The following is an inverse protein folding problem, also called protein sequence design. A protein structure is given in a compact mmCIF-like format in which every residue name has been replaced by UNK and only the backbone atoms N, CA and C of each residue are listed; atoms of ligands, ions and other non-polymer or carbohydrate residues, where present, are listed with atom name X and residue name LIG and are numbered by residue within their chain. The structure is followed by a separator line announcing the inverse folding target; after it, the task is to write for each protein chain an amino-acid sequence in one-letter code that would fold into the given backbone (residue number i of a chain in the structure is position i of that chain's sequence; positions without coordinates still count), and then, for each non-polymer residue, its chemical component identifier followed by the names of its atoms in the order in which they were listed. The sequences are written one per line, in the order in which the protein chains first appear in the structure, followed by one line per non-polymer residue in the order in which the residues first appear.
data_IF_613830884534
#
_entry.id   IF_613830884534
#
_cell.length_a   1.000
_cell.length_b   1.000
_cell.length_c   1.000
_cell.angle_alpha   90.00
_cell.angle_beta   90.00
_cell.angle_gamma   90.00
#
_symmetry.space_group_name_H-M   'P 1'
#
loop_
_entity.id
_entity.type
_entity.pdbx_description
1 polymer ?
#
# COMPACT_ATOMS: atom_id res chain seq x y z
N UNK A 1 -27.57 18.26 4.31
CA UNK A 1 -26.67 19.36 3.56
C UNK A 1 -26.80 18.74 2.54
N UNK A 2 -26.08 17.94 1.97
CA UNK A 2 -25.95 17.60 -0.31
C UNK A 2 -27.71 18.01 -0.77
N UNK A 3 -28.14 17.30 -0.25
CA UNK A 3 -30.28 17.99 -0.72
C UNK A 3 -30.19 19.77 -1.32
N UNK A 4 -29.69 20.79 0.26
CA UNK A 4 -30.07 21.94 0.22
C UNK A 4 -29.07 22.65 -1.04
N UNK A 5 -27.69 21.86 -1.26
CA UNK A 5 -26.53 22.29 -2.12
C UNK A 5 -27.28 21.92 -3.41
N UNK A 6 -27.87 20.99 -3.65
CA UNK A 6 -27.96 20.11 -5.07
C UNK A 6 -29.44 21.44 -5.12
N UNK A 7 -30.50 21.58 -4.60
CA UNK A 7 -31.34 22.26 -4.64
C UNK A 7 -30.75 23.62 -5.04
N UNK A 8 -30.15 24.20 -4.47
CA UNK A 8 -29.31 25.61 -4.48
C UNK A 8 -28.38 26.13 -5.92
N UNK A 9 -27.43 25.22 -5.98
CA UNK A 9 -26.37 25.03 -7.06
C UNK A 9 -26.34 24.27 -8.46
N UNK A 10 -27.62 23.13 -8.40
CA UNK A 10 -27.81 22.76 -10.00
C UNK A 10 -29.01 23.10 -10.44
N UNK A 11 -28.41 23.00 -11.79
CA UNK A 11 -29.38 24.34 -12.73
C UNK A 11 -30.60 23.28 -12.74
N UNK A 12 -31.77 23.76 -12.89
CA UNK A 12 -32.80 22.73 -12.91
C UNK A 12 -32.97 22.35 -14.87
N UNK A 13 -33.39 21.14 -14.50
CA UNK A 13 -33.64 20.15 -16.05
C UNK A 13 -34.73 20.94 -16.41
N UNK A 14 -34.34 21.32 -18.05
CA UNK A 14 -35.60 21.55 -18.86
C UNK A 14 -36.59 20.61 -19.24
N UNK A 15 -37.85 20.78 -19.37
CA UNK A 15 -39.11 19.98 -19.83
C UNK A 15 -38.31 19.43 -20.85
N UNK A 16 -37.77 17.79 -20.70
CA UNK A 16 -37.73 17.22 -22.38
C UNK A 16 -38.91 17.18 -23.16
N UNK A 17 -40.32 18.03 -23.92
CA UNK A 17 -40.74 17.99 -24.67
C UNK A 17 -40.41 19.60 -24.90
N UNK A 18 -39.58 20.25 -24.42
CA UNK A 18 -39.56 21.49 -25.19
C UNK A 18 -38.06 21.80 -25.76
N UNK A 19 -38.21 22.34 -26.89
CA UNK A 19 -37.37 22.52 -27.97
C UNK A 19 -36.32 23.46 -27.20
N UNK A 20 -34.98 23.41 -27.05
CA UNK A 20 -34.05 24.20 -26.67
C UNK A 20 -33.76 25.08 -27.54
N UNK A 21 -34.33 26.85 -27.52
CA UNK A 21 -34.18 28.00 -28.37
C UNK A 21 -32.95 28.84 -28.31
N UNK A 22 -31.75 28.47 -27.45
CA UNK A 22 -30.30 28.25 -27.79
C UNK A 22 -29.46 28.45 -28.80
N UNK A 23 -27.77 28.31 -29.20
CA UNK A 23 -27.63 28.04 -29.83
C UNK A 23 -26.94 26.68 -29.71
N UNK A 24 -26.55 25.49 -30.76
CA UNK A 24 -26.04 24.03 -30.85
C UNK A 24 -24.88 24.35 -30.09
N UNK A 25 -24.48 23.52 -29.35
CA UNK A 25 -23.43 23.32 -28.36
C UNK A 25 -22.88 21.75 -28.59
N UNK A 26 -21.37 21.65 -29.22
CA UNK A 26 -20.75 20.39 -29.29
C UNK A 26 -19.92 19.88 -27.49
N UNK A 27 -20.32 19.12 -26.95
CA UNK A 27 -19.21 18.89 -26.04
C UNK A 27 -18.48 17.46 -25.90
N UNK A 28 -17.22 17.23 -26.14
CA UNK A 28 -16.51 16.96 -26.64
C UNK A 28 -15.98 15.78 -25.40
N UNK A 29 -16.34 14.16 -25.09
CA UNK A 29 -15.94 13.67 -23.86
C UNK A 29 -17.55 13.48 -23.32
N UNK A 30 -17.88 12.33 -22.87
CA UNK A 30 -18.65 12.29 -22.02
C UNK A 30 -17.67 11.32 -20.44
N UNK A 31 -17.02 12.57 -19.84
CA UNK A 31 -16.04 12.78 -18.87
C UNK A 31 -16.77 13.30 -17.64
N UNK A 32 -16.45 13.21 -16.31
CA UNK A 32 -17.12 13.90 -15.17
C UNK A 32 -17.18 15.64 -16.07
N UNK A 33 -16.32 15.93 -16.79
CA UNK A 33 -16.05 17.45 -16.88
C UNK A 33 -17.15 17.48 -18.27
N UNK A 34 -17.40 16.95 -19.09
CA UNK A 34 -17.99 16.73 -19.92
C UNK A 34 -19.47 16.85 -19.88
N UNK A 35 -19.56 15.77 -19.27
CA UNK A 35 -21.29 15.93 -18.46
C UNK A 35 -21.57 16.80 -17.65
N UNK A 36 -20.81 17.85 -16.30
CA UNK A 36 -21.38 18.74 -15.82
C UNK A 36 -21.59 19.79 -16.72
N UNK A 37 -20.74 20.15 -17.90
CA UNK A 37 -20.80 21.49 -19.22
C UNK A 37 -21.95 21.41 -19.72
N UNK A 38 -22.74 19.43 -19.95
CA UNK A 38 -23.74 19.70 -20.75
C UNK A 38 -25.05 20.03 -19.71
N UNK A 39 -24.83 19.70 -18.85
CA UNK A 39 -25.97 19.62 -17.35
C UNK A 39 -25.96 21.56 -17.73
N UNK A 40 -25.27 22.02 -17.25
CA UNK A 40 -24.98 23.65 -16.94
C UNK A 40 -25.70 24.27 -18.64
N UNK A 41 -24.66 23.72 -19.76
CA UNK A 41 -25.68 24.59 -21.04
C UNK A 41 -27.07 23.81 -20.75
N UNK A 42 -27.64 22.80 -21.07
CA UNK A 42 -28.86 22.28 -20.99
C UNK A 42 -29.49 23.18 -20.14
N UNK A 43 -29.53 23.26 -18.82
CA UNK A 43 -29.98 24.12 -17.59
C UNK A 43 -30.45 25.40 -17.79
N UNK A 44 -29.50 26.08 -18.91
CA UNK A 44 -29.65 27.61 -19.08
C UNK A 44 -30.24 27.34 -20.75
N UNK A 45 -30.70 26.36 -21.35
CA UNK A 45 -31.33 26.67 -22.52
C UNK A 45 -30.89 26.07 -23.70
N UNK A 46 -29.47 25.69 -23.61
CA UNK A 46 -28.71 25.88 -25.00
C UNK A 46 -28.92 24.20 -25.10
N UNK A 47 -28.89 23.87 -26.50
CA UNK A 47 -29.45 22.44 -27.48
C UNK A 47 -28.31 21.91 -27.41
N UNK A 48 -27.93 20.60 -26.86
CA UNK A 48 -26.53 20.20 -26.16
C UNK A 48 -26.29 18.37 -26.98
N UNK A 49 -25.29 18.60 -27.72
CA UNK A 49 -24.97 17.11 -28.38
C UNK A 49 -23.51 16.94 -27.53
N UNK A 50 -23.53 15.87 -26.88
CA UNK A 50 -22.08 15.07 -26.62
C UNK A 50 -21.50 13.85 -26.97
N UNK A 51 -20.21 13.98 -27.69
CA UNK A 51 -19.69 12.81 -28.48
C UNK A 51 -18.82 11.87 -27.23
N UNK A 52 -19.47 11.25 -27.18
CA UNK A 52 -18.45 10.60 -26.30
C UNK A 52 -17.14 9.22 -27.22
N UNK A 53 -16.42 8.72 -27.15
CA UNK A 53 -15.52 7.92 -27.59
C UNK A 53 -15.35 6.72 -27.31
N UNK A 54 -16.00 6.03 -26.82
CA UNK A 54 -16.85 4.48 -26.00
C UNK A 54 -18.09 4.42 -25.68
N UNK A 55 -18.64 3.14 -25.34
CA UNK A 55 -19.77 3.03 -25.51
C UNK A 55 -20.47 3.32 -23.73
N UNK A 56 -21.95 3.42 -23.59
CA UNK A 56 -22.90 4.37 -22.46
C UNK A 56 -22.34 3.92 -21.65
N UNK A 57 -21.83 2.30 -21.62
CA UNK A 57 -21.31 1.92 -19.94
C UNK A 57 -20.18 2.99 -19.26
N UNK A 58 -19.42 3.36 -20.44
CA UNK A 58 -18.26 4.58 -20.07
C UNK A 58 -18.68 5.71 -19.78
N UNK A 59 -19.74 6.66 -19.36
CA UNK A 59 -20.30 7.62 -19.44
C UNK A 59 -19.54 8.15 -17.50
N UNK A 60 -19.05 8.90 -17.43
CA UNK A 60 -18.10 9.51 -16.48
C UNK A 60 -16.34 9.42 -16.61
N UNK A 61 -16.04 9.07 -17.78
CA UNK A 61 -14.98 8.67 -18.61
C UNK A 61 -13.52 7.81 -17.67
N UNK A 62 -12.51 8.20 -17.32
CA UNK A 62 -11.73 7.79 -16.32
C UNK A 62 -12.24 7.02 -15.14
N UNK A 63 -14.01 7.83 -15.14
CA UNK A 63 -14.36 7.55 -13.23
C UNK A 63 -15.60 5.90 -13.32
N UNK A 64 -15.56 5.77 -14.98
CA UNK A 64 -16.79 4.84 -15.17
C UNK A 64 -15.69 3.35 -15.07
N UNK A 65 -14.53 3.06 -15.60
CA UNK A 65 -13.82 2.35 -15.54
C UNK A 65 -13.22 1.86 -13.47
N UNK A 66 -13.74 2.23 -12.67
CA UNK A 66 -13.27 2.36 -11.19
C UNK A 66 -11.86 3.08 -11.40
N UNK A 67 -11.93 3.55 -9.85
CA UNK A 67 -10.97 4.85 -9.53
C UNK A 67 -9.41 3.82 -9.12
N UNK A 68 -9.77 3.07 -9.03
CA UNK A 68 -7.97 2.29 -9.39
C UNK A 68 -7.76 1.64 -10.09
N UNK A 69 -6.64 1.69 -10.46
CA UNK A 69 -5.99 1.17 -11.45
C UNK A 69 -6.07 -0.47 -11.83
N UNK A 70 -6.02 -0.97 -13.15
CA UNK A 70 -6.06 -2.40 -12.97
C UNK A 70 -4.39 -3.33 -12.80
N UNK A 71 -3.89 -4.48 -12.91
CA UNK A 71 -3.03 -5.36 -12.65
C UNK A 71 -2.17 -4.86 -14.40
N UNK A 72 -3.38 -4.60 -15.40
CA UNK A 72 -2.54 -4.26 -16.70
C UNK A 72 -2.11 -2.97 -17.01
N UNK A 73 -2.34 -1.85 -16.56
CA UNK A 73 -2.36 -0.79 -16.35
C UNK A 73 -1.28 -0.20 -14.95
N UNK A 74 -1.07 -1.19 -13.90
CA UNK A 74 0.48 -1.07 -13.40
C UNK A 74 1.43 -1.73 -14.13
N UNK A 75 1.17 -2.63 -14.66
CA UNK A 75 2.68 -3.12 -14.99
C UNK A 75 3.23 -2.44 -16.46
N UNK A 76 1.87 -2.15 -17.27
CA UNK A 76 2.37 -0.66 -18.53
C UNK A 76 2.80 0.28 -18.11
N UNK A 77 2.63 1.28 -16.84
CA UNK A 77 3.23 2.03 -16.11
C UNK A 77 4.60 1.73 -15.69
N UNK A 78 4.89 0.69 -14.60
CA UNK A 78 6.04 0.15 -14.65
C UNK A 78 7.21 0.06 -16.10
N UNK A 79 6.84 -0.54 -16.83
CA UNK A 79 7.48 -0.73 -18.31
C UNK A 79 7.54 0.50 -18.97
N UNK A 80 6.63 1.37 -19.26
CA UNK A 80 6.81 3.02 -19.30
C UNK A 80 8.24 3.60 -18.61
N UNK A 81 7.88 3.42 -17.13
CA UNK A 81 9.36 4.14 -16.69
C UNK A 81 10.48 3.07 -16.77
N UNK A 82 10.86 2.32 -16.59
CA UNK A 82 11.39 1.11 -17.31
C UNK A 82 12.04 1.66 -18.47
N UNK A 83 11.59 1.49 -19.81
CA UNK A 83 11.75 1.99 -21.16
C UNK A 83 12.42 3.72 -21.09
N UNK A 84 11.40 4.62 -20.41
CA UNK A 84 12.35 6.20 -20.36
C UNK A 84 12.90 5.84 -19.14
N UNK A 85 13.40 5.41 -18.60
CA UNK A 85 15.11 5.47 -17.80
C UNK A 85 16.04 4.71 -18.49
N UNK A 86 15.71 3.88 -19.67
CA UNK A 86 16.89 3.19 -20.14
C UNK A 86 17.15 2.07 -18.82
N UNK A 87 16.45 1.41 -17.68
CA UNK A 87 16.44 0.51 -16.94
C UNK A 87 17.06 -1.16 -17.79
N UNK A 88 16.67 -0.85 -18.71
CA UNK A 88 16.92 -2.46 -19.74
C UNK A 88 18.07 -3.20 -19.65
N UNK A 89 19.15 -1.35 -20.12
CA UNK A 89 20.73 -1.92 -19.86
C UNK A 89 21.39 -1.54 -18.43
N UNK A 90 21.16 -1.24 -17.77
CA UNK A 90 20.71 -1.35 -16.81
C UNK A 90 20.98 -2.50 -15.60
N UNK A 91 20.28 -3.34 -16.29
CA UNK A 91 19.54 -4.80 -15.40
C UNK A 91 20.36 -5.45 -16.19
N UNK A 92 21.18 -7.22 -15.06
CA UNK A 92 21.54 -7.94 -14.98
C UNK A 92 20.30 -9.26 -14.77
N UNK A 93 19.84 -9.42 -16.08
CA UNK A 93 18.56 -10.44 -15.60
C UNK A 93 18.99 -12.27 -14.89
N UNK A 94 18.13 -13.10 -14.38
CA UNK A 94 18.78 -14.02 -14.29
C UNK A 94 19.82 -14.38 -13.52
N UNK A 95 20.28 -13.49 -13.01
CA UNK A 95 21.15 -13.28 -11.44
C UNK A 95 20.48 -13.39 -10.39
N UNK A 96 20.26 -14.71 -9.59
CA UNK A 96 19.90 -14.75 -8.16
C UNK A 96 21.16 -14.22 -7.16
N UNK A 97 20.96 -13.29 -6.44
CA UNK A 97 21.64 -12.37 -4.79
C UNK A 97 21.93 -13.90 -4.29
N UNK A 98 22.75 -14.68 -3.92
CA UNK A 98 23.09 -15.35 -2.86
C UNK A 98 23.62 -15.08 -1.54
N UNK A 99 24.67 -14.33 -1.97
CA UNK A 99 25.99 -13.79 -0.96
C UNK A 99 26.29 -12.19 -1.25
N UNK A 100 26.31 -11.29 -0.20
CA UNK A 100 26.77 -10.04 -0.39
C UNK A 100 28.00 -9.75 0.99
N UNK A 101 29.63 -9.38 0.13
CA UNK A 101 30.19 -9.29 1.22
C UNK A 101 30.96 -7.90 1.03
N UNK A 102 31.79 -7.44 1.88
CA UNK A 102 32.72 -6.10 1.87
C UNK A 102 34.45 -6.56 1.43
N UNK A 103 34.86 -5.82 0.54
CA UNK A 103 36.19 -5.81 0.68
C UNK A 103 37.16 -5.20 1.46
N UNK A 104 38.18 -5.10 1.40
CA UNK A 104 39.13 -4.55 2.84
C UNK A 104 39.34 -3.04 2.55
N UNK A 105 38.31 -2.11 1.75
CA UNK A 105 38.23 -0.85 1.49
C UNK A 105 36.96 -0.19 1.62
N UNK A 106 35.99 -1.22 2.14
CA UNK A 106 34.31 -1.26 2.63
C UNK A 106 33.68 -1.13 1.83
N UNK A 107 33.62 -1.62 0.57
CA UNK A 107 32.98 -1.78 -0.84
C UNK A 107 32.08 -2.95 -0.91
N UNK A 108 30.86 -2.62 -1.36
CA UNK A 108 30.22 -4.36 -1.36
C UNK A 108 30.50 -5.18 -2.31
N UNK A 109 30.24 -5.99 -2.50
CA UNK A 109 30.48 -7.34 -3.34
C UNK A 109 29.26 -8.16 -3.76
N UNK A 110 28.83 -7.79 -4.62
CA UNK A 110 27.52 -9.29 -4.99
C UNK A 110 27.75 -10.46 -5.59
N UNK A 111 27.39 -11.34 -4.79
CA UNK A 111 28.01 -12.84 -5.11
C UNK A 111 28.93 -13.05 -5.55
N UNK A 112 30.13 -12.76 -6.31
CA UNK A 112 31.62 -12.50 -6.76
C UNK A 112 31.88 -10.89 -7.74
N UNK A 113 33.12 -11.20 -7.51
CA UNK A 113 34.23 -9.99 -7.71
C UNK A 113 33.68 -10.04 -9.29
N UNK A 114 33.44 -10.29 -10.13
CA UNK A 114 33.17 -10.49 -11.26
C UNK A 114 31.58 -9.55 -11.59
N UNK A 115 30.88 -9.20 -10.85
CA UNK A 115 29.52 -8.53 -10.65
C UNK A 115 30.03 -7.21 -10.59
N UNK A 116 31.08 -6.69 -10.16
CA UNK A 116 31.80 -5.41 -9.92
C UNK A 116 32.11 -4.93 -8.53
N UNK A 117 32.22 -3.99 -8.08
CA UNK A 117 32.02 -3.02 -6.59
C UNK A 117 31.55 -2.04 -6.35
N UNK A 118 30.65 -2.04 -5.54
CA UNK A 118 29.97 -1.05 -5.21
C UNK A 118 29.86 -0.09 -4.12
N UNK A 119 29.44 0.75 -3.77
CA UNK A 119 29.80 1.75 -2.54
C UNK A 119 28.65 1.54 -1.96
N UNK A 120 27.52 0.59 -2.28
CA UNK A 120 25.93 1.00 -1.31
C UNK A 120 25.15 -0.16 -2.41
N UNK A 121 24.21 -0.58 -1.13
CA UNK A 121 22.95 -1.66 -1.35
C UNK A 121 22.22 -0.79 -1.17
N UNK A 122 21.11 -0.72 -2.08
CA UNK A 122 19.62 -0.80 -1.77
C UNK A 122 19.10 -2.24 -1.82
N UNK A 123 18.15 -2.76 -0.98
CA UNK A 123 17.79 -4.14 -0.43
C UNK A 123 15.94 -4.01 -1.09
N UNK A 124 15.76 -4.28 -2.43
CA UNK A 124 14.01 -4.31 -2.52
C UNK A 124 13.40 -5.51 -2.69
N UNK A 125 13.99 -6.67 -2.62
CA UNK A 125 13.60 -7.79 -2.71
C UNK A 125 11.61 -8.06 -2.12
N UNK A 126 11.12 -7.09 -1.56
CA UNK A 126 9.67 -7.06 -0.93
C UNK A 126 9.05 -7.67 0.20
N UNK A 127 7.81 -7.95 0.35
CA UNK A 127 7.45 -8.38 1.56
C UNK A 127 6.81 -9.89 1.85
N UNK A 128 6.46 -10.14 0.57
CA UNK A 128 5.42 -11.24 -0.07
C UNK A 128 6.14 -12.14 -0.41
N UNK A 129 6.89 -13.06 -0.01
CA UNK A 129 7.82 -14.34 -0.52
C UNK A 129 7.04 -15.72 -0.82
N UNK A 130 7.83 -16.17 -0.79
CA UNK A 130 6.98 -17.99 -0.78
C UNK A 130 5.36 -17.64 -0.27
N UNK A 131 4.34 -18.51 -0.66
CA UNK A 131 2.63 -18.93 -0.24
C UNK A 131 3.22 -19.08 1.18
N UNK A 132 2.28 -18.49 2.22
CA UNK A 132 2.11 -19.44 3.49
C UNK A 132 0.91 -20.86 3.80
N UNK A 133 1.22 -21.89 2.92
CA UNK A 133 0.04 -22.72 2.94
C UNK A 133 0.62 -24.02 4.56
N UNK A 134 -0.49 -23.33 5.29
CA UNK A 134 0.03 -24.44 6.31
C UNK A 134 -0.68 -26.09 6.26
N UNK A 135 -0.05 -27.17 7.05
CA UNK A 135 -0.27 -28.14 6.18
C UNK A 135 -1.86 -28.42 7.15
N UNK A 136 -2.90 -29.03 7.02
CA UNK A 136 -4.07 -29.35 7.62
C UNK A 136 -4.43 -30.46 7.63
N UNK A 137 -4.59 -31.39 8.34
CA UNK A 137 -5.13 -32.86 8.63
C UNK A 137 -6.40 -32.87 7.43
N UNK A 138 -6.30 -33.89 6.41
CA UNK A 138 -7.10 -34.63 5.59
C UNK A 138 -7.26 -33.52 4.04
N UNK A 139 -6.18 -32.56 3.75
CA UNK A 139 -6.20 -31.77 2.82
C UNK A 139 -6.18 -32.92 1.56
N UNK A 140 -5.16 -33.82 2.06
CA UNK A 140 -4.89 -34.73 0.75
C UNK A 140 -6.39 -35.31 0.30
N UNK A 141 -7.44 -35.41 1.04
CA UNK A 141 -8.22 -36.37 0.40
C UNK A 141 -10.08 -35.62 0.18
N UNK A 142 -9.78 -34.11 -0.20
CA UNK A 142 -10.25 -33.67 -0.52
C UNK A 142 -10.45 -33.85 -2.40
N UNK A 143 -11.88 -33.47 -2.73
CA UNK A 143 -12.46 -34.30 -4.13
C UNK A 143 -13.93 -33.20 -4.77
N UNK A 144 -13.96 -31.88 -4.11
CA UNK A 144 -15.52 -31.18 -5.00
C UNK A 144 -14.67 -30.37 -5.91
N UNK A 145 -16.31 -29.52 -5.94
CA UNK A 145 -16.95 -28.94 -6.94
C UNK A 145 -17.27 -27.33 -6.79
N UNK A 146 -17.72 -26.82 -5.70
CA UNK A 146 -17.61 -25.21 -4.96
C UNK A 146 -16.80 -24.75 -4.54
N UNK A 147 -16.69 -23.27 -4.03
CA UNK A 147 -15.72 -22.38 -4.32
C UNK A 147 -15.44 -22.16 -2.25
N UNK A 148 -14.16 -22.71 -1.40
CA UNK A 148 -14.26 -21.95 -0.07
C UNK A 148 -12.65 -21.16 -0.25
N UNK A 149 -12.75 -19.90 0.42
CA UNK A 149 -11.52 -19.29 0.51
C UNK A 149 -11.57 -19.18 1.61
N UNK A 150 -9.84 -19.82 1.91
CA UNK A 150 -9.53 -19.77 3.39
C UNK A 150 -8.88 -18.54 3.77
N UNK A 151 -8.85 -17.69 4.68
CA UNK A 151 -8.42 -16.28 5.20
C UNK A 151 -8.91 -15.54 4.91
N UNK A 152 -8.97 -13.83 5.38
CA UNK A 152 -9.69 -13.08 5.89
C UNK A 152 -8.76 -11.92 5.45
N UNK A 153 -8.10 -12.27 4.60
CA UNK A 153 -6.87 -10.49 3.92
C UNK A 153 -7.44 -10.39 2.68
N UNK A 154 -6.52 -9.21 2.15
CA UNK A 154 -7.23 -8.51 1.02
C UNK A 154 -6.95 -9.78 -0.29
N UNK A 155 -6.11 -10.58 -0.78
CA UNK A 155 -6.48 -11.71 -1.21
C UNK A 155 -7.35 -12.44 -0.90
N UNK A 156 -8.29 -12.80 -0.23
CA UNK A 156 -9.24 -13.58 -0.33
C UNK A 156 -10.45 -12.80 -0.83
N UNK A 157 -10.61 -11.20 -0.18
CA UNK A 157 -11.58 -10.73 -1.29
C UNK A 157 -11.02 -10.75 -2.88
N UNK A 158 -9.94 -10.63 -3.24
CA UNK A 158 -9.43 -10.54 -4.46
C UNK A 158 -10.20 -11.65 -5.28
N UNK A 159 -9.92 -12.84 -4.58
CA UNK A 159 -10.29 -14.10 -4.77
C UNK A 159 -12.23 -14.50 -4.88
N UNK A 160 -12.36 -13.79 -4.01
CA UNK A 160 -13.84 -13.59 -3.78
C UNK A 160 -14.66 -12.79 -5.74
N UNK A 161 -13.69 -11.67 -5.47
CA UNK A 161 -14.17 -11.05 -6.92
C UNK A 161 -14.01 -11.85 -8.01
N UNK A 162 -12.60 -12.48 -8.19
CA UNK A 162 -12.74 -13.18 -9.10
C UNK A 162 -13.73 -14.88 -9.92
N UNK A 163 -14.03 -15.16 -8.74
CA UNK A 163 -15.05 -16.13 -8.50
C UNK A 163 -16.36 -15.45 -9.00
N UNK A 164 -16.74 -15.00 -8.25
CA UNK A 164 -18.40 -14.19 -8.67
C UNK A 164 -18.21 -13.43 -9.75
N UNK A 165 -17.07 -13.31 -10.65
CA UNK A 165 -16.62 -12.84 -12.32
C UNK A 165 -17.19 -14.05 -13.16
N UNK A 166 -16.59 -15.40 -12.40
CA UNK A 166 -16.11 -16.15 -13.11
C UNK A 166 -18.02 -17.24 -12.96
N UNK A 167 -19.02 -16.65 -11.97
CA UNK A 167 -20.12 -17.28 -11.82
C UNK A 167 -20.07 -18.30 -10.64
N UNK A 168 -19.30 -18.40 -10.21
CA UNK A 168 -19.28 -19.28 -8.87
C UNK A 168 -20.80 -18.77 -8.17
N UNK A 169 -20.94 -19.62 -7.63
CA UNK A 169 -22.83 -20.14 -7.09
C UNK A 169 -23.36 -19.27 -5.93
N UNK A 170 -21.88 -19.61 -4.99
CA UNK A 170 -21.80 -19.66 -3.60
C UNK A 170 -20.44 -19.40 -3.51
N UNK A 171 -20.24 -18.36 -2.79
CA UNK A 171 -18.66 -18.39 -2.45
C UNK A 171 -18.92 -18.92 -0.29
N UNK A 172 -17.78 -19.23 0.03
CA UNK A 172 -17.65 -19.19 1.28
C UNK A 172 -15.99 -18.23 1.64
N UNK A 173 -16.18 -17.60 2.82
CA UNK A 173 -14.85 -16.88 3.39
C UNK A 173 -14.69 -17.25 4.73
N UNK A 174 -13.48 -18.13 4.93
CA UNK A 174 -13.36 -18.67 6.26
C UNK A 174 -12.29 -17.44 6.75
N UNK A 175 -12.46 -16.73 8.42
CA UNK A 175 -11.73 -15.64 8.69
C UNK A 175 -11.31 -16.21 10.37
N UNK A 176 -10.38 -16.53 10.66
CA UNK A 176 -9.93 -16.60 12.00
C UNK A 176 -10.19 -15.27 12.55
N UNK A 177 -9.93 -14.34 12.28
CA UNK A 177 -9.85 -12.92 12.63
C UNK A 177 -11.12 -11.72 12.17
N UNK A 178 -11.88 -11.27 12.49
CA UNK A 178 -12.47 -9.82 11.71
C UNK A 178 -11.63 -9.12 11.28
N UNK A 179 -11.79 -8.89 10.01
CA UNK A 179 -11.19 -7.08 9.67
C UNK A 179 -11.88 -6.22 9.08
N UNK A 180 -11.79 -5.07 9.29
CA UNK A 180 -12.04 -3.45 9.08
C UNK A 180 -12.22 -3.71 7.38
N UNK A 181 -13.49 -4.05 6.53
CA UNK A 181 -13.74 -3.29 4.62
C UNK A 181 -14.25 -2.10 5.03
N UNK A 182 -13.48 -1.80 4.34
CA UNK A 182 -13.44 -0.20 3.74
C UNK A 182 -13.50 0.18 2.08
N UNK A 183 -14.60 1.20 1.93
CA UNK A 183 -14.97 1.57 0.31
C UNK A 183 -13.48 1.99 -0.17
N UNK A 184 -13.45 1.19 -1.41
CA UNK A 184 -12.08 1.47 -2.68
C UNK A 184 -12.57 3.23 -2.75
N UNK A 185 -12.75 4.19 -1.72
CA UNK A 185 -12.91 5.76 -1.74
C UNK A 185 -11.98 6.69 -1.32
N UNK A 186 -11.42 7.19 -2.03
CA UNK A 186 -9.99 8.14 -1.23
C UNK A 186 -10.97 8.99 -0.58
N UNK A 187 -11.81 9.78 -0.74
CA UNK A 187 -12.20 10.79 0.13
C UNK A 187 -13.18 9.66 1.29
N UNK A 188 -13.64 8.93 1.34
CA UNK A 188 -14.18 8.00 2.45
C UNK A 188 -13.12 7.77 3.44
N UNK A 189 -12.20 7.10 2.84
CA UNK A 189 -11.01 6.84 3.50
C UNK A 189 -10.06 8.01 4.37
N UNK A 190 -10.06 8.81 3.72
CA UNK A 190 -9.24 9.97 4.66
C UNK A 190 -10.09 10.47 5.77
N UNK A 191 -11.74 10.26 5.29
CA UNK A 191 -12.71 11.26 6.41
C UNK A 191 -12.64 9.71 7.71
N UNK A 192 -12.52 8.65 7.43
CA UNK A 192 -12.09 7.35 7.90
C UNK A 192 -11.16 7.61 8.74
N UNK A 193 -9.83 7.55 8.43
CA UNK A 193 -8.25 7.75 9.15
C UNK A 193 -8.43 9.16 9.68
N UNK A 194 -9.18 10.00 9.36
CA UNK A 194 -9.24 11.01 10.53
C UNK A 194 -10.27 11.20 11.25
N UNK A 195 -10.84 9.93 12.05
CA UNK A 195 -11.83 9.25 12.81
C UNK A 195 -12.77 10.10 13.26
N UNK A 196 -13.78 10.97 12.18
CA UNK A 196 -14.39 11.94 12.30
C UNK A 196 -15.64 11.37 12.72
N UNK A 197 -15.91 9.94 11.91
CA UNK A 197 -16.92 9.39 12.33
C UNK A 197 -17.06 7.59 13.22
N UNK A 198 -16.47 7.84 14.30
CA UNK A 198 -16.16 6.19 15.16
C UNK A 198 -17.69 5.98 15.01
N UNK A 199 -18.20 5.10 14.63
CA UNK A 199 -19.46 4.38 14.55
C UNK A 199 -19.29 2.86 14.19
N UNK A 200 -19.32 1.71 15.03
CA UNK A 200 -19.83 0.33 14.55
C UNK A 200 -20.29 -0.18 13.93
N UNK A 201 -20.44 -1.13 13.23
CA UNK A 201 -20.94 -1.66 12.25
C UNK A 201 -21.14 -3.04 12.26
N UNK A 202 -22.20 -3.97 12.18
CA UNK A 202 -22.41 -5.37 12.51
C UNK A 202 -21.25 -5.97 12.02
N UNK A 203 -20.33 -5.58 11.24
CA UNK A 203 -19.17 -6.33 10.49
C UNK A 203 -17.95 -5.69 11.17
N UNK A 204 -18.12 -4.66 12.15
CA UNK A 204 -16.72 -4.24 12.65
C UNK A 204 -16.22 -5.57 13.79
N UNK A 205 -15.01 -5.42 13.72
CA UNK A 205 -14.28 -6.62 14.51
C UNK A 205 -14.80 -5.48 16.09
N UNK A 206 -15.50 -6.70 16.82
CA UNK A 206 -15.81 -6.25 17.98
C UNK A 206 -14.53 -5.74 18.71
N UNK A 207 -13.68 -6.08 19.19
CA UNK A 207 -12.48 -5.59 19.83
C UNK A 207 -11.17 -5.00 19.28
N UNK A 208 -11.69 -4.18 18.30
CA UNK A 208 -10.57 -3.49 17.39
C UNK A 208 -10.85 -2.24 16.78
N UNK A 209 -10.64 -1.35 17.42
CA UNK A 209 -11.13 0.24 16.51
C UNK A 209 -10.42 -0.01 15.13
N UNK A 210 -10.94 1.27 14.34
CA UNK A 210 -10.94 1.60 12.34
C UNK A 210 -9.39 1.85 12.61
N UNK A 211 -8.81 1.51 11.79
CA UNK A 211 -7.49 1.45 11.73
C UNK A 211 -6.62 0.84 12.69
N UNK A 212 -6.83 -0.07 13.65
CA UNK A 212 -5.70 -0.20 14.15
C UNK A 212 -4.91 -1.53 14.09
N UNK A 213 -5.83 -2.51 13.17
CA UNK A 213 -5.16 -3.50 11.68
C UNK A 213 -5.29 -2.62 10.39
N UNK A 214 -4.62 -3.17 9.11
CA UNK A 214 -4.60 -2.89 8.00
C UNK A 214 -6.21 -3.20 7.33
N UNK A 215 -6.75 -2.58 6.96
CA UNK A 215 -8.10 -2.57 6.47
C UNK A 215 -8.24 -2.84 5.37
N UNK A 216 -9.42 -4.22 4.95
CA UNK A 216 -9.22 -4.53 3.41
C UNK A 216 -10.18 -3.52 2.99
N UNK A 217 -9.27 -3.05 1.74
CA UNK A 217 -10.35 -1.86 1.01
C UNK A 217 -11.16 -2.49 -0.53
N UNK A 218 -12.43 -2.57 -0.11
CA UNK A 218 -12.96 -3.24 -1.37
C UNK A 218 -14.66 -2.41 -1.69
N UNK A 219 -15.19 -2.75 -2.44
CA UNK A 219 -16.55 -2.15 -2.80
C UNK A 219 -17.54 -3.27 -3.14
N UNK A 220 -17.13 -4.30 -3.50
CA UNK A 220 -17.94 -5.50 -4.40
C UNK A 220 -18.52 -6.41 -3.37
N UNK A 221 -17.95 -6.63 -2.30
CA UNK A 221 -17.77 -7.28 -1.22
C UNK A 221 -18.93 -7.45 -0.55
N UNK A 222 -19.66 -6.28 0.04
CA UNK A 222 -20.89 -5.69 0.80
C UNK A 222 -22.23 -5.94 -0.11
N UNK A 223 -21.75 -5.72 -1.31
CA UNK A 223 -23.00 -6.31 -1.97
C UNK A 223 -22.97 -8.23 -2.75
N UNK A 224 -22.00 -8.64 -2.38
CA UNK A 224 -22.06 -9.75 -2.50
C UNK A 224 -22.75 -10.44 -1.03
N UNK A 225 -22.56 -10.33 0.13
CA UNK A 225 -22.78 -10.52 1.09
C UNK A 225 -24.02 -10.51 1.64
N UNK A 226 -24.86 -9.29 1.20
CA UNK A 226 -26.22 -8.75 0.91
C UNK A 226 -26.76 -9.46 0.05
N UNK A 227 -26.61 -9.98 -0.80
CA UNK A 227 -27.21 -10.36 -1.94
C UNK A 227 -27.21 -12.60 -1.34
N UNK A 228 -26.18 -12.50 -0.57
CA UNK A 228 -26.34 -13.91 -0.40
C UNK A 228 -25.46 -14.54 -1.21
N UNK A 229 -24.80 -14.14 -2.00
CA UNK A 229 -23.65 -14.52 -3.47
C UNK A 229 -22.22 -15.34 -2.88
N UNK A 230 -22.19 -14.39 -0.93
CA UNK A 230 -20.90 -14.33 -0.64
C UNK A 230 -21.37 -15.18 0.62
N UNK A 231 -20.52 -15.72 1.75
CA UNK A 231 -21.25 -15.94 3.25
C UNK A 231 -19.71 -15.68 3.81
N UNK A 232 -19.53 -14.79 4.88
CA UNK A 232 -18.22 -14.92 5.84
C UNK A 232 -18.49 -15.39 6.82
N UNK A 233 -17.53 -16.22 6.97
CA UNK A 233 -18.01 -17.48 8.13
C UNK A 233 -16.58 -17.07 8.94
N UNK A 234 -17.16 -16.97 10.48
CA UNK A 234 -16.16 -16.68 11.62
C UNK A 234 -15.69 -17.96 11.84
N UNK A 235 -14.66 -18.59 11.85
CA UNK A 235 -13.86 -19.75 12.27
C UNK A 235 -12.84 -20.17 12.18
N UNK A 236 -12.31 -21.28 13.44
CA UNK A 236 -10.93 -22.29 12.68
C UNK A 236 -11.00 -23.17 11.79
N UNK A 237 -10.52 -23.65 11.26
CA UNK A 237 -10.29 -24.63 10.07
C UNK A 237 -9.65 -25.98 11.16
N UNK A 238 -10.56 -27.09 11.33
CA UNK A 238 -10.21 -28.02 11.89
C UNK A 238 -9.55 -29.30 11.26
N UNK A 239 -10.20 -29.73 10.09
CA UNK A 239 -10.06 -30.87 9.46
C UNK A 239 -10.72 -30.21 7.58
N UNK A 240 -9.74 -30.93 6.97
CA UNK A 240 -10.56 -31.11 5.36
C UNK A 240 -11.51 -32.63 5.79
N UNK A 241 -12.70 -32.35 4.86
CA UNK A 241 -13.08 -33.70 4.51
C UNK A 241 -13.31 -34.11 3.05
N UNK A 242 -13.72 -34.98 2.60
CA UNK A 242 -14.08 -35.19 1.02
C UNK A 242 -14.66 -34.33 0.37
N UNK A 243 -15.66 -33.60 1.08
CA UNK A 243 -16.58 -32.69 0.20
C UNK A 243 -17.00 -31.60 0.70
N UNK A 244 -15.67 -31.50 1.50
CA UNK A 244 -15.58 -29.79 2.00
C UNK A 244 -14.46 -29.74 2.96
N UNK A 245 -14.63 -28.56 4.23
CA UNK A 245 -13.48 -28.51 5.46
C UNK A 245 -14.83 -28.39 6.99
N UNK A 246 -14.55 -28.90 7.92
CA UNK A 246 -14.71 -28.90 8.94
C UNK A 246 -14.08 -27.69 9.86
N UNK A 247 -15.22 -26.62 10.44
CA UNK A 247 -14.51 -25.78 10.64
C UNK A 247 -15.58 -25.64 12.50
N UNK A 248 -14.80 -25.16 13.11
CA UNK A 248 -15.64 -24.39 14.45
C UNK A 248 -15.91 -23.31 14.21
N UNK A 249 -17.39 -22.83 13.82
CA UNK A 249 -17.71 -21.76 13.77
C UNK A 249 -18.16 -20.76 14.88
N UNK A 250 -17.91 -20.00 15.17
CA UNK A 250 -17.64 -18.99 16.22
C UNK A 250 -18.63 -17.78 16.32
N UNK A 251 -19.78 -17.37 17.26
CA UNK A 251 -20.25 -16.06 17.54
C UNK A 251 -19.35 -14.71 17.50
N UNK A 252 -20.10 -14.10 17.06
CA UNK A 252 -19.68 -12.59 17.24
C UNK A 252 -18.81 -12.44 18.79
N UNK A 253 -17.73 -11.54 19.04
CA UNK A 253 -16.78 -11.35 20.31
C UNK A 253 -16.54 -13.06 20.79
N UNK A 254 -16.43 -14.12 20.07
CA UNK A 254 -15.82 -14.91 20.41
C UNK A 254 -14.20 -15.46 20.18
N UNK A 255 -13.17 -15.11 20.94
CA UNK A 255 -11.78 -15.24 20.66
C UNK A 255 -11.49 -16.44 19.73
N UNK A 256 -10.39 -16.28 19.26
CA UNK A 256 -9.29 -17.65 17.87
C UNK A 256 -9.46 -18.43 19.02
N UNK A 257 -9.70 -19.49 19.04
CA UNK A 257 -9.64 -20.95 19.68
C UNK A 257 -10.09 -21.15 20.75
N UNK A 258 -11.43 -20.66 21.05
CA UNK A 258 -12.36 -20.73 21.53
C UNK A 258 -13.39 -22.03 20.84
N UNK A 259 -14.00 -22.44 21.54
CA UNK A 259 -15.68 -23.25 21.68
C UNK A 259 -16.30 -22.96 21.24
N UNK A 260 -16.82 -23.36 20.20
CA UNK A 260 -17.76 -22.60 18.60
C UNK A 260 -18.78 -24.36 18.44
N UNK A 261 -19.80 -23.81 17.50
CA UNK A 261 -20.38 -25.02 16.80
C UNK A 261 -19.36 -25.64 15.58
N UNK A 262 -19.25 -26.63 15.31
CA UNK A 262 -18.98 -27.41 14.43
C UNK A 262 -19.53 -28.01 13.32
N UNK A 263 -19.05 -27.29 12.06
CA UNK A 263 -19.43 -27.16 11.23
C UNK A 263 -19.44 -27.67 9.84
N UNK A 264 -19.71 -28.48 8.71
CA UNK A 264 -19.09 -28.84 7.82
C UNK A 264 -19.55 -27.44 6.57
N UNK A 265 -18.42 -27.10 6.46
CA UNK A 265 -18.67 -26.37 4.98
C UNK A 265 -18.10 -27.00 3.53
N UNK A 266 -19.26 -27.49 3.09
CA UNK A 266 -19.65 -28.06 1.54
C UNK A 266 -18.68 -27.36 0.54
N UNK A 267 -17.96 -27.88 0.17
CA UNK A 267 -17.13 -27.10 -0.94
C UNK A 267 -15.64 -27.81 -1.55
N UNK A 268 -14.90 -27.51 -2.26
CA UNK A 268 -14.68 -28.22 -3.48
C UNK A 268 -13.60 -27.72 -4.47
N UNK A 269 -13.35 -26.74 -4.08
CA UNK A 269 -12.31 -25.61 -4.91
C UNK A 269 -11.73 -25.25 -3.43
N UNK A 270 -10.82 -25.20 -2.86
CA UNK A 270 -10.03 -24.80 -1.69
C UNK A 270 -9.33 -23.64 -2.16
N UNK A 271 -9.17 -22.04 -1.89
CA UNK A 271 -8.21 -20.93 -2.23
C UNK A 271 -7.54 -20.67 -0.69
N UNK A 272 -6.38 -21.43 -0.94
CA UNK A 272 -5.48 -20.93 0.38
C UNK A 272 -5.05 -19.45 0.23
N UNK A 273 -6.02 -18.50 1.17
CA UNK A 273 -5.68 -16.83 1.21
C UNK A 273 -4.92 -16.53 2.73
N UNK A 274 -4.13 -17.49 2.81
CA UNK A 274 -3.46 -17.67 4.46
C UNK A 274 -2.31 -16.79 4.24
N UNK A 275 -1.92 -15.66 3.10
CA UNK A 275 -0.44 -14.77 2.98
C UNK A 275 0.24 -15.54 2.61
N UNK A 276 1.85 -14.55 2.62
CA UNK A 276 3.18 -15.00 2.17
C UNK A 276 3.85 -15.20 3.26
N UNK A 277 5.21 -15.77 3.60
CA UNK A 277 6.06 -16.14 4.22
C UNK A 277 7.13 -14.55 3.70
N UNK A 278 8.19 -14.25 4.36
CA UNK A 278 8.49 -12.88 4.40
C UNK A 278 10.03 -13.54 3.83
N UNK A 279 10.36 -12.44 2.71
CA UNK A 279 11.99 -13.26 2.59
C UNK A 279 12.84 -12.62 3.21
N UNK A 280 13.59 -13.29 3.29
CA UNK A 280 14.72 -13.10 4.33
C UNK A 280 16.09 -12.58 3.55
N UNK A 281 16.71 -11.71 4.33
CA UNK A 281 17.91 -10.87 4.03
C UNK A 281 18.69 -11.50 4.31
N UNK A 282 18.72 -12.83 4.76
CA UNK A 282 20.22 -13.60 4.45
C UNK A 282 21.50 -13.60 3.60
N UNK A 283 21.27 -12.90 2.60
CA UNK A 283 22.14 -12.72 1.54
C UNK A 283 23.48 -11.86 2.32
N UNK A 284 22.53 -10.62 3.01
CA UNK A 284 23.55 -9.70 3.95
C UNK A 284 24.44 -10.21 4.60
N UNK A 285 25.74 -9.61 5.39
CA UNK A 285 26.29 -10.02 6.75
C UNK A 285 25.51 -9.83 7.64
N UNK A 286 25.87 -10.80 9.00
CA UNK A 286 24.82 -10.68 9.93
C UNK A 286 25.27 -9.43 11.16
N UNK A 287 26.53 -8.75 10.49
CA UNK A 287 26.88 -7.43 10.94
C UNK A 287 25.86 -6.56 10.80
N UNK A 288 25.25 -6.39 9.70
CA UNK A 288 24.13 -5.58 9.05
C UNK A 288 23.23 -5.44 10.33
N UNK A 289 22.64 -6.42 11.23
CA UNK A 289 21.25 -6.81 12.06
C UNK A 289 21.64 -6.79 13.30
N UNK A 290 23.34 -6.51 13.82
CA UNK A 290 23.64 -6.31 15.42
C UNK A 290 22.55 -5.19 16.31
N UNK A 291 22.18 -5.58 17.14
CA UNK A 291 21.77 -4.27 17.79
C UNK A 291 22.15 -3.16 18.04
N UNK A 292 21.57 -2.08 17.49
CA UNK A 292 19.99 -2.24 18.04
C UNK A 292 18.97 -2.30 16.54
N UNK A 293 19.93 -2.60 15.63
CA UNK A 293 19.61 -2.72 13.87
C UNK A 293 18.98 -3.87 13.82
N UNK A 294 17.90 -4.42 13.59
CA UNK A 294 16.81 -5.31 13.03
C UNK A 294 16.48 -5.40 11.82
N UNK A 295 15.88 -6.36 11.17
CA UNK A 295 15.31 -6.55 9.50
C UNK A 295 13.83 -5.92 9.51
N UNK A 296 14.51 -4.87 8.62
CA UNK A 296 12.91 -3.87 9.11
C UNK A 296 11.76 -5.10 8.51
N UNK A 297 10.80 -4.62 9.59
CA UNK A 297 9.21 -4.96 9.54
C UNK A 297 8.48 -3.79 8.62
N UNK A 298 8.64 -3.26 7.60
CA UNK A 298 7.99 -2.27 6.77
C UNK A 298 7.19 -2.48 5.91
N UNK A 299 5.92 -2.30 5.78
CA UNK A 299 4.82 -2.72 5.22
C UNK A 299 4.76 -1.60 4.38
N UNK A 300 4.61 -1.64 2.68
CA UNK A 300 4.85 -0.51 1.48
C UNK A 300 3.68 0.07 1.31
N UNK A 301 3.53 1.07 1.62
CA UNK A 301 2.21 2.20 0.81
C UNK A 301 2.82 3.00 0.05
N UNK A 302 1.47 4.33 -1.15
CA UNK A 302 2.41 4.83 -2.31
C UNK A 302 3.26 6.31 -1.64
N UNK A 303 2.87 7.04 -0.66
CA UNK A 303 4.15 7.93 0.25
C UNK A 303 5.31 7.23 0.26
N UNK A 304 5.28 5.96 0.80
CA UNK A 304 6.33 5.75 1.59
C UNK A 304 7.48 4.85 0.45
N UNK A 305 7.29 4.55 -0.50
CA UNK A 305 7.98 4.39 -1.98
C UNK A 305 8.76 5.56 -2.47
N UNK A 306 8.25 6.72 -2.38
CA UNK A 306 8.80 7.57 -2.97
C UNK A 306 9.61 8.07 -2.38
N UNK A 307 9.51 7.99 -0.52
CA UNK A 307 10.21 8.95 0.24
C UNK A 307 11.88 8.46 0.58
N UNK A 308 11.42 6.97 0.79
CA UNK A 308 13.13 6.46 0.89
C UNK A 308 14.05 6.81 0.12
N UNK A 309 13.83 6.75 -0.82
CA UNK A 309 15.02 6.83 -1.54
C UNK A 309 14.94 7.82 -1.86
N UNK A 310 14.62 8.61 -1.31
CA UNK A 310 15.02 10.46 -1.03
C UNK A 310 15.68 10.71 -0.12
N UNK A 311 15.59 9.86 0.87
CA UNK A 311 16.18 10.44 1.78
C UNK A 311 17.48 9.53 1.87
N UNK A 312 17.48 8.58 0.80
CA UNK A 312 18.65 8.00 0.84
C UNK A 312 19.53 8.76 0.09
N UNK A 313 19.14 8.94 -1.17
CA UNK A 313 19.38 10.28 -1.82
C UNK A 313 19.94 11.55 -0.96
N UNK A 314 18.99 12.00 -0.31
CA UNK A 314 19.85 13.62 0.57
C UNK A 314 20.88 12.75 1.20
N UNK A 315 20.81 11.51 1.83
CA UNK A 315 21.95 11.39 2.66
C UNK A 315 23.57 10.86 2.21
N UNK A 316 23.45 10.15 0.69
CA UNK A 316 24.21 10.02 -0.25
C UNK A 316 24.84 11.16 -0.50
N UNK A 317 24.12 12.39 -0.84
CA UNK A 317 24.78 13.44 -1.32
C UNK A 317 25.47 14.75 -0.59
N UNK A 318 24.54 14.79 0.57
CA UNK A 318 25.11 15.77 1.67
C UNK A 318 25.33 14.92 3.18
N UNK A 319 26.49 15.10 3.27
CA UNK A 319 26.94 14.40 4.20
C UNK A 319 27.01 15.01 6.00
N UNK A 320 26.39 15.98 5.87
CA UNK A 320 25.69 16.81 6.52
C UNK A 320 24.21 16.12 7.33
N UNK A 321 23.73 15.82 6.33
CA UNK A 321 22.46 15.23 7.00
C UNK A 321 22.37 14.16 7.14
N UNK A 322 24.04 13.49 7.12
CA UNK A 322 23.59 12.03 7.84
C UNK A 322 23.87 11.91 9.07
N UNK A 323 22.81 10.70 10.00
CA UNK A 323 22.92 10.74 11.35
C UNK A 323 24.37 9.91 11.86
N UNK A 324 24.72 10.94 13.13
CA UNK A 324 25.60 9.66 13.62
C UNK A 324 25.48 7.84 14.57
N UNK A 325 25.68 6.99 14.45
CA UNK A 325 25.74 6.31 15.03
C UNK A 325 25.34 6.07 16.43
N UNK A 326 25.80 7.26 17.64
CA UNK A 326 25.11 8.00 18.13
C UNK A 326 23.71 8.37 18.82
N UNK A 327 23.32 9.04 17.62
CA UNK A 327 22.32 9.78 17.23
C UNK A 327 21.36 8.66 16.90
N UNK A 328 21.77 7.90 15.97
CA UNK A 328 20.66 6.87 15.07
C UNK A 328 19.83 5.72 16.29
N UNK A 329 21.57 5.59 17.66
CA UNK A 329 20.97 4.74 18.66
C UNK A 329 19.67 5.12 19.19
N UNK A 330 19.96 6.19 20.41
CA UNK A 330 19.40 7.18 20.86
C UNK A 330 17.66 7.69 20.19
N UNK A 331 17.48 7.68 18.81
CA UNK A 331 16.66 7.54 18.06
C UNK A 331 16.17 6.38 17.84
N UNK A 332 16.73 5.16 17.82
CA UNK A 332 15.95 4.04 18.10
C UNK A 332 15.71 3.75 19.43
N UNK A 333 16.04 3.68 20.19
CA UNK A 333 15.46 3.73 21.69
C UNK A 333 14.31 4.29 21.66
N UNK A 334 14.54 5.76 21.40
CA UNK A 334 13.09 6.81 21.92
C UNK A 334 11.77 6.46 21.13
N UNK A 335 12.39 5.90 20.21
CA UNK A 335 10.84 5.34 19.20
C UNK A 335 10.34 4.04 19.55
N UNK A 336 11.85 2.79 20.31
CA UNK A 336 11.29 2.00 21.09
C UNK A 336 10.40 2.22 22.19
N UNK A 337 11.02 3.21 23.03
CA UNK A 337 9.88 3.67 24.41
C UNK A 337 8.60 3.98 24.32
N UNK A 338 8.82 4.98 22.78
CA UNK A 338 7.68 5.52 22.32
C UNK A 338 6.17 4.25 21.76
N UNK A 339 6.85 3.22 21.40
CA UNK A 339 5.91 2.62 20.80
C UNK A 339 5.37 1.27 22.19
N UNK A 340 6.44 1.72 23.32
CA UNK A 340 5.92 0.44 24.46
C UNK A 340 4.81 1.61 25.36
N UNK A 341 4.55 2.74 24.90
CA UNK A 341 3.70 3.56 25.97
C UNK A 341 2.24 3.69 25.69
N UNK A 342 1.08 3.29 26.54
CA UNK A 342 -0.21 2.94 26.82
C UNK A 342 -0.83 4.23 26.31
N UNK A 343 -0.59 5.29 25.54
CA UNK A 343 -0.87 6.86 25.52
C UNK A 343 -0.73 6.75 23.60
N UNK A 344 -0.01 5.80 23.27
CA UNK A 344 0.03 5.55 21.64
C UNK A 344 0.11 4.22 20.73
N UNK A 345 0.16 3.46 22.15
CA UNK A 345 0.68 1.52 21.22
C UNK A 345 -0.86 1.47 21.21
N UNK A 346 -2.47 1.71 21.24
CA UNK A 346 -3.29 0.70 21.04
C UNK A 346 -3.85 0.31 19.68
N UNK A 347 -3.63 1.88 18.83
CA UNK A 347 -4.03 2.32 17.32
C UNK A 347 -3.61 2.30 16.21
N UNK A 348 -2.29 1.72 16.20
CA UNK A 348 -1.80 2.14 14.56
C UNK A 348 -1.03 0.58 15.25
N UNK A 349 -1.68 -0.50 13.94
CA UNK A 349 -0.30 -2.08 13.74
C UNK A 349 0.47 -0.95 12.34
N UNK A 350 1.14 -0.06 12.72
CA UNK A 350 1.97 0.84 11.84
C UNK A 350 2.59 1.40 13.05
N UNK A 351 4.37 1.26 13.11
CA UNK A 351 5.10 2.21 14.12
C UNK A 351 4.45 3.38 13.79
N UNK A 352 4.91 4.52 14.07
CA UNK A 352 4.59 6.16 14.58
C UNK A 352 5.60 6.57 13.02
N UNK A 353 6.37 5.87 12.81
CA UNK A 353 7.20 6.25 11.20
C UNK A 353 6.59 5.91 10.08
N UNK A 354 5.58 5.17 10.07
CA UNK A 354 4.66 4.80 8.89
C UNK A 354 3.27 5.71 8.83
N UNK A 355 3.72 7.11 9.78
CA UNK A 355 2.55 7.77 9.84
C UNK A 355 3.68 8.98 9.16
N UNK A 356 3.23 9.95 8.01
CA UNK A 356 3.97 10.93 7.74
C UNK A 356 4.57 11.93 8.98
N UNK A 357 4.69 11.90 10.18
CA UNK A 357 4.80 12.13 10.95
C UNK A 357 6.24 12.02 11.47
N UNK A 358 6.84 11.13 11.17
CA UNK A 358 8.18 10.53 11.90
C UNK A 358 8.89 11.42 10.89
N UNK A 359 8.60 11.03 9.33
CA UNK A 359 9.79 12.03 8.25
C UNK A 359 9.61 12.88 8.35
N UNK A 360 8.64 14.32 8.97
CA UNK A 360 8.59 14.90 9.13
C UNK A 360 9.62 15.77 10.31
N UNK A 361 9.43 14.94 11.38
CA UNK A 361 10.25 15.00 12.57
C UNK A 361 11.97 14.39 11.88
N UNK A 362 12.34 13.87 10.87
CA UNK A 362 13.68 13.79 10.67
C UNK A 362 13.94 14.74 9.77
N UNK A 363 13.35 15.59 9.24
CA UNK A 363 13.93 16.65 8.74
C UNK A 363 14.00 17.70 9.65
N UNK A 364 12.85 17.90 10.26
CA UNK A 364 12.95 18.71 11.49
C UNK A 364 13.51 19.37 12.23
N UNK A 365 14.30 18.58 12.76
CA UNK A 365 15.29 18.42 13.95
C UNK A 365 16.90 18.87 13.53
N UNK A 366 17.20 18.67 11.87
CA UNK A 366 18.12 18.79 11.90
C UNK A 366 18.07 20.03 10.57
N UNK A 367 18.82 21.60 10.93
CA UNK A 367 18.66 22.10 9.72
C UNK A 367 19.44 21.81 8.48
N UNK A 368 20.18 21.14 8.75
CA UNK A 368 20.80 20.82 7.27
C UNK A 368 19.76 20.11 6.57
N UNK A 369 18.72 19.51 6.74
CA UNK A 369 17.87 18.56 6.13
C UNK A 369 16.55 19.70 5.50
N UNK A 370 17.10 21.00 5.76
CA UNK A 370 15.78 21.91 5.39
C UNK A 370 16.04 22.16 4.18
N UNK A 371 16.79 22.31 3.44
CA UNK A 371 16.87 22.86 2.16
C UNK A 371 16.56 21.54 1.40
N UNK A 372 16.08 20.20 1.85
CA UNK A 372 16.05 19.14 1.12
C UNK A 372 14.59 18.33 1.26
N UNK A 373 14.36 19.41 2.35
CA UNK A 373 12.45 19.24 2.61
C UNK A 373 11.65 19.10 1.69
N UNK A 374 11.25 19.82 0.23
CA UNK A 374 10.60 19.95 -0.75
C UNK A 374 11.10 18.73 -1.87
N UNK A 375 12.57 18.74 -1.91
CA UNK A 375 12.82 17.05 -2.65
C UNK A 375 12.37 15.87 -1.85
N UNK A 376 12.05 15.31 -0.54
CA UNK A 376 12.41 14.96 -0.01
C UNK A 376 10.73 14.24 0.29
N UNK A 377 9.85 15.37 0.86
CA UNK A 377 8.05 15.08 0.74
C UNK A 377 7.53 15.10 -0.54
N UNK A 378 7.95 15.69 -1.73
CA UNK A 378 7.50 16.50 -3.02
C UNK A 378 8.28 15.88 -4.32
N UNK A 379 9.56 15.43 -4.19
CA UNK A 379 10.18 15.40 -5.22
C UNK A 379 10.99 16.63 -6.17
N UNK A 380 10.44 17.23 -5.48
CA UNK A 380 10.62 18.75 -6.37
C UNK A 380 12.12 19.23 -5.99
N UNK A 381 12.85 19.93 -7.17
CA UNK A 381 14.19 20.80 -7.43
C UNK A 381 15.18 20.16 -6.72
N UNK A 382 15.70 18.81 -7.02
CA UNK A 382 16.64 18.25 -6.63
C UNK A 382 17.88 18.91 -6.87
N UNK A 383 18.09 20.05 -7.41
CA UNK A 383 18.66 20.82 -8.33
C UNK A 383 19.41 21.69 -7.11
N UNK A 384 18.15 22.43 -6.65
CA UNK A 384 18.71 23.89 -5.52
C UNK A 384 19.98 22.97 -4.59
N UNK A 385 18.94 22.37 -3.81
CA UNK A 385 19.67 21.48 -2.80
C UNK A 385 21.32 21.11 -2.83
N UNK A 386 21.59 20.46 -4.09
CA UNK A 386 22.68 20.06 -4.82
C UNK A 386 23.70 20.99 -4.81
N UNK A 387 23.22 22.18 -5.66
CA UNK A 387 24.30 23.37 -5.99
C UNK A 387 24.95 24.13 -4.05
N UNK A 388 24.36 23.74 -2.98
CA UNK A 388 24.29 24.30 -2.29
C UNK A 388 25.21 23.58 -1.26
N UNK A 389 25.21 22.30 -1.75
CA UNK A 389 25.87 21.40 -1.06
C UNK A 389 27.32 21.22 -1.83
N UNK A 390 27.37 21.65 -3.11
CA UNK A 390 28.80 21.59 -3.95
C UNK A 390 29.90 23.05 -3.02
N UNK A 391 28.65 24.05 -2.64
CA UNK A 391 29.29 24.94 -2.09
C UNK A 391 29.74 24.66 -0.92
N UNK A 392 28.77 24.13 0.05
CA UNK A 392 29.69 23.33 1.56
C UNK A 392 30.80 22.73 1.61
N UNK A 393 30.51 21.94 1.10
CA UNK A 393 31.84 21.23 0.30
C UNK A 393 33.16 21.65 -0.31
N UNK A 394 32.84 22.44 -0.58
CA UNK A 394 34.27 23.55 -1.16
C UNK A 394 34.79 24.22 0.29
N UNK A 395 33.93 24.92 0.88
CA UNK A 395 34.41 25.11 1.95
C UNK A 395 34.83 24.22 2.78
N UNK A 396 34.17 23.04 3.02
CA UNK A 396 34.87 22.01 4.37
C UNK A 396 35.96 21.43 4.17
N UNK A 397 36.03 20.96 2.36
CA UNK A 397 37.55 21.01 2.12
C UNK A 397 38.78 21.87 2.25
N UNK A 398 38.34 23.18 2.19
CA UNK A 398 39.35 24.36 3.13
C UNK A 398 39.74 24.39 4.00
N UNK A 399 38.36 24.26 4.99
CA UNK A 399 38.60 23.95 6.53
C UNK A 399 39.25 22.48 7.20
N UNK A 400 39.34 21.44 6.15
CA UNK A 400 40.06 20.24 6.00
C UNK A 400 39.52 19.79 7.20
N UNK A 401 37.99 19.68 7.19
CA UNK A 401 36.84 19.10 7.72
C UNK A 401 36.69 17.57 7.11
N UNK A 402 37.42 16.51 6.52
CA UNK A 402 37.29 15.64 6.11
C UNK A 402 36.12 14.39 6.63
N UNK A 403 34.90 14.04 6.81
CA UNK A 403 34.19 13.12 7.51
C UNK A 403 34.37 11.96 7.41
N UNK A 404 36.17 11.40 6.91
CA UNK A 404 36.17 10.12 6.62
C UNK A 404 37.16 9.64 7.77
N UNK A 405 37.11 8.49 8.48
CA UNK A 405 37.90 8.12 9.77
C UNK A 405 39.02 7.31 8.65
N UNK A 406 40.07 6.79 10.05
CA UNK A 406 40.99 6.65 9.02
C UNK A 406 41.16 4.77 8.58
N UNK A 407 39.57 3.95 8.73
CA UNK A 407 39.57 2.80 8.38
C UNK A 407 38.75 2.85 6.48
N UNK A 408 38.32 4.30 6.31
CA UNK A 408 37.64 4.39 5.30
C UNK A 408 36.35 4.30 4.98
N UNK A 409 35.18 4.37 6.56
CA UNK A 409 34.40 4.24 6.56
C UNK A 409 34.03 5.38 7.31
N UNK A 410 32.94 5.78 6.45
CA UNK A 410 31.52 7.49 6.73
C UNK A 410 31.27 7.08 7.72
N UNK A 411 31.14 7.35 8.94
CA UNK A 411 30.03 6.97 9.77
C UNK A 411 29.01 8.63 10.26
N UNK A 412 28.83 9.19 9.90
CA UNK A 412 28.55 10.20 8.99
C UNK A 412 28.62 11.38 10.44
N UNK A 413 28.57 12.85 10.34
CA UNK A 413 28.81 13.49 11.57
C UNK A 413 27.53 14.35 11.65
N UNK A 414 26.47 14.14 11.12
CA UNK A 414 25.21 14.88 11.70
C UNK A 414 24.57 14.38 12.31
N UNK A 415 23.91 15.17 13.14
CA UNK A 415 22.94 15.41 14.35
C UNK A 415 21.53 14.22 13.88
#
# INVERSE_FOLDING_TARGET
MQWLIDKILSPTPPDPRVRLGRPKIAVVGAGITGVTSAVHCVGHGFDVVIFGAGPEENVGGIWSKGGYPDRQQIISQVRQLWERYGLDTLTKFNTKVNRVYQDDRGRWIINSLSNGRFDGIISAIGTCGVPKVPEMPGMNRFKGEIMIVIGGGASAVEALEFASAEGAQKIYISARSDKWITPRNPFWNMLLAMNIFGQETDLAPSNKGIFTDTPMVNFDVMDKLQTGKAEWVRCDIEQFTEDGVLVNKRAKCVAPGEPGQKVVIKGDLVVMATGCKRPQLSFLPDSCFEEPYVSPNCTVGNWHIGIYPRFLLMFLVDPLTRPSPFWMKRWIDMTRFLNLGPLLAPSTSLPIWSSSGGFVFCVWFNPFRWKWALFVFFGLGFMLPRDVVEVEDRIRNELGVNGDEADGRDLGIGF
#
